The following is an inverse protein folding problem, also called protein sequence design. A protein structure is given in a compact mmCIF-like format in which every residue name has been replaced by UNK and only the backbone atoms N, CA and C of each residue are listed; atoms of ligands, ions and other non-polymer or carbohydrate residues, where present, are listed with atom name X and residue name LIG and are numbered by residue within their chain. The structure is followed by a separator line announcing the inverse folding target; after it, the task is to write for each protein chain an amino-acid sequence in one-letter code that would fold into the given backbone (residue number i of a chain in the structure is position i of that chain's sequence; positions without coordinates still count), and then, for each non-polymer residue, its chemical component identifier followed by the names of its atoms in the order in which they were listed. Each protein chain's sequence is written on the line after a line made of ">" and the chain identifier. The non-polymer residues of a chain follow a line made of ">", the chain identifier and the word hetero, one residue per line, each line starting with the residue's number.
data_IF_866743697433
#
_entry.id   IF_866743697433
#
_cell.length_a   1.000
_cell.length_b   1.000
_cell.length_c   1.000
_cell.angle_alpha   90.00
_cell.angle_beta   90.00
_cell.angle_gamma   90.00
#
_symmetry.space_group_name_H-M   'P 1'
#
loop_
_entity.id
_entity.type
_entity.pdbx_description
1 polymer ?
#
# COMPACT_ATOMS: atom_id res chain seq x y z
N UNK A 1 -33.06 9.41 17.92
CA UNK A 1 -31.90 8.51 17.34
C UNK A 1 -32.39 7.66 16.04
N UNK A 2 -32.48 8.29 15.12
CA UNK A 2 -32.57 7.03 13.96
C UNK A 2 -32.61 5.69 13.75
N UNK A 3 -32.80 4.43 14.35
CA UNK A 3 -33.07 3.54 13.95
C UNK A 3 -32.11 2.83 12.62
N UNK A 4 -30.82 2.34 12.81
CA UNK A 4 -30.16 2.05 11.57
C UNK A 4 -31.18 0.72 10.93
N UNK A 5 -30.23 0.96 9.22
CA UNK A 5 -31.53 0.00 8.68
C UNK A 5 -30.19 -1.18 8.91
N UNK A 6 -31.23 -2.55 8.63
CA UNK A 6 -30.04 -3.89 8.16
C UNK A 6 -28.42 -3.61 7.40
N UNK A 7 -28.60 -2.76 6.69
CA UNK A 7 -27.32 -2.77 5.78
C UNK A 7 -26.05 -1.65 6.59
N UNK A 8 -27.14 -0.53 7.29
CA UNK A 8 -26.34 0.29 7.62
C UNK A 8 -25.63 0.01 9.05
N UNK A 9 -26.15 -1.25 9.70
CA UNK A 9 -25.60 -2.29 11.24
C UNK A 9 -25.24 -3.11 10.56
N UNK A 10 -24.90 -3.85 9.63
CA UNK A 10 -23.85 -4.60 9.17
C UNK A 10 -22.70 -4.16 8.99
N UNK A 11 -22.79 -2.73 7.80
CA UNK A 11 -21.56 -2.19 7.68
C UNK A 11 -20.65 -1.26 8.76
N UNK A 12 -21.62 -1.07 9.75
CA UNK A 12 -21.35 -0.71 11.27
C UNK A 12 -20.30 -1.73 11.86
N UNK A 13 -20.89 -2.99 12.19
CA UNK A 13 -20.21 -4.23 12.43
C UNK A 13 -19.12 -4.50 11.88
N UNK A 14 -18.71 -4.48 10.76
CA UNK A 14 -17.83 -5.00 9.69
C UNK A 14 -16.70 -3.79 9.85
N UNK A 15 -16.98 -2.45 10.01
CA UNK A 15 -16.24 -1.65 10.50
C UNK A 15 -15.21 -1.78 11.47
N UNK A 16 -15.74 -2.35 12.28
CA UNK A 16 -15.61 -2.22 13.95
C UNK A 16 -14.99 -3.65 14.30
N UNK A 17 -15.09 -4.85 13.30
CA UNK A 17 -14.30 -5.70 13.08
C UNK A 17 -13.04 -5.81 12.43
N UNK A 18 -12.78 -4.69 11.91
CA UNK A 18 -11.55 -4.40 10.80
C UNK A 18 -10.80 -3.38 12.14
N UNK A 19 -11.35 -2.89 12.89
CA UNK A 19 -10.80 -1.99 13.47
C UNK A 19 -10.09 -2.79 15.14
N UNK A 20 -11.31 -3.46 15.29
CA UNK A 20 -10.42 -4.63 16.17
C UNK A 20 -9.41 -5.76 16.00
N UNK A 21 -9.73 -6.14 14.15
CA UNK A 21 -8.68 -6.70 14.04
C UNK A 21 -7.29 -6.25 14.05
N UNK A 22 -7.42 -4.99 13.72
CA UNK A 22 -5.97 -4.16 13.37
C UNK A 22 -4.85 -4.30 14.67
N UNK A 23 -5.89 -4.23 16.26
CA UNK A 23 -5.20 -4.16 17.58
C UNK A 23 -4.74 -5.58 17.87
N UNK A 24 -5.92 -6.54 17.59
CA UNK A 24 -5.11 -8.06 18.21
C UNK A 24 -4.17 -8.46 16.89
N UNK A 25 -4.12 -8.32 16.00
CA UNK A 25 -3.35 -8.65 15.23
C UNK A 25 -2.08 -8.11 15.62
N UNK A 26 -1.93 -6.70 15.47
CA UNK A 26 -0.62 -6.39 16.22
C UNK A 26 0.21 -6.48 17.49
N UNK A 27 -0.65 -6.93 17.87
CA UNK A 27 -0.14 -7.77 19.54
C UNK A 27 0.29 -9.07 19.39
N UNK A 28 -0.71 -9.70 19.08
CA UNK A 28 -0.58 -11.28 18.71
C UNK A 28 0.60 -12.23 17.69
N UNK A 29 0.34 -11.08 16.35
CA UNK A 29 0.71 -11.99 15.39
C UNK A 29 -0.74 -12.21 14.52
N UNK A 30 -0.41 -12.39 13.06
CA UNK A 30 -2.07 -12.94 12.33
C UNK A 30 -2.81 -14.75 12.63
N UNK A 31 -1.07 -14.95 12.90
CA UNK A 31 -1.24 -16.36 13.20
C UNK A 31 -1.59 -17.56 14.42
N UNK A 32 -1.32 -15.97 15.51
CA UNK A 32 -1.52 -16.79 17.00
C UNK A 32 -3.15 -16.03 17.28
N UNK A 33 -3.45 -15.11 16.44
CA UNK A 33 -5.03 -14.07 16.20
C UNK A 33 -5.60 -14.92 16.46
N UNK A 34 -7.45 -15.23 17.08
CA UNK A 34 -8.14 -16.24 17.15
C UNK A 34 -9.17 -15.07 16.75
N UNK A 35 -9.78 -15.83 16.50
CA UNK A 35 -11.44 -15.16 15.92
C UNK A 35 -12.24 -14.60 17.06
N UNK A 36 -12.06 -15.41 18.10
CA UNK A 36 -13.39 -14.95 19.34
C UNK A 36 -12.23 -13.75 20.12
N UNK A 37 -11.09 -13.89 20.05
CA UNK A 37 -10.12 -12.24 20.52
C UNK A 37 -10.65 -11.53 19.77
N UNK A 38 -10.56 -11.11 18.40
CA UNK A 38 -10.98 -10.16 17.43
C UNK A 38 -12.16 -9.92 17.46
N UNK A 39 -13.65 -11.25 17.49
CA UNK A 39 -15.15 -10.68 18.10
C UNK A 39 -14.97 -10.10 19.37
N UNK A 40 -14.38 -10.68 20.67
CA UNK A 40 -14.16 -9.97 21.68
C UNK A 40 -13.80 -8.44 21.52
N UNK A 41 -12.83 -8.12 21.05
CA UNK A 41 -11.87 -7.02 21.23
C UNK A 41 -13.18 -5.96 20.63
N UNK A 42 -13.98 -6.38 19.67
CA UNK A 42 -14.80 -5.24 19.08
C UNK A 42 -16.01 -5.58 19.36
N UNK A 43 -16.03 -6.16 20.57
CA UNK A 43 -17.77 -5.65 21.66
C UNK A 43 -18.43 -6.66 20.70
N UNK A 44 -18.39 -7.66 19.69
CA UNK A 44 -18.94 -8.78 19.37
C UNK A 44 -19.48 -9.83 19.77
N UNK A 45 -20.11 -11.08 19.22
CA UNK A 45 -20.17 -12.55 19.37
C UNK A 45 -19.60 -13.17 17.79
N UNK A 46 -18.66 -14.28 18.28
CA UNK A 46 -18.35 -15.27 16.88
C UNK A 46 -19.32 -15.29 16.06
N UNK A 47 -20.36 -15.45 16.20
CA UNK A 47 -21.64 -15.78 15.49
C UNK A 47 -21.64 -13.92 14.24
N UNK A 48 -21.37 -13.13 15.36
CA UNK A 48 -21.35 -11.54 14.52
C UNK A 48 -20.25 -11.32 13.37
N UNK A 49 -18.91 -12.13 13.93
CA UNK A 49 -17.86 -12.21 13.57
C UNK A 49 -18.02 -12.87 12.05
N UNK A 50 -18.64 -14.14 12.02
CA UNK A 50 -18.91 -15.40 10.42
C UNK A 50 -19.67 -14.65 9.82
N UNK A 51 -20.85 -13.60 10.37
CA UNK A 51 -22.01 -12.80 9.32
C UNK A 51 -21.40 -12.27 8.33
N UNK A 52 -19.98 -12.16 8.98
CA UNK A 52 -19.20 -10.70 7.74
C UNK A 52 -18.11 -11.21 7.35
N UNK A 53 -17.00 -12.08 7.73
CA UNK A 53 -16.12 -12.79 7.07
C UNK A 53 -15.65 -14.15 7.50
N UNK A 54 -15.56 -14.56 6.59
CA UNK A 54 -15.45 -16.38 6.51
C UNK A 54 -14.54 -17.09 7.54
N UNK A 55 -13.22 -16.23 7.10
CA UNK A 55 -11.99 -16.21 8.42
C UNK A 55 -11.07 -15.26 8.71
N UNK A 56 -9.90 -15.12 9.79
CA UNK A 56 -9.30 -13.96 9.71
C UNK A 56 -8.28 -13.90 8.72
N UNK A 57 -8.26 -14.45 7.87
CA UNK A 57 -7.73 -14.34 6.45
C UNK A 57 -8.20 -13.38 5.75
N UNK A 58 -9.47 -13.88 5.17
CA UNK A 58 -10.40 -13.19 4.41
C UNK A 58 -10.61 -11.73 5.19
N UNK A 59 -10.64 -11.62 6.80
CA UNK A 59 -10.82 -9.82 7.75
C UNK A 59 -9.24 -9.45 7.22
N UNK A 60 -8.29 -9.79 6.87
CA UNK A 60 -7.06 -9.46 6.83
C UNK A 60 -7.03 -8.97 5.45
N UNK A 61 -7.29 -9.97 4.65
CA UNK A 61 -7.05 -9.28 3.13
C UNK A 61 -8.48 -8.29 3.09
N UNK A 62 -9.15 -7.80 4.12
CA UNK A 62 -10.18 -6.41 3.40
C UNK A 62 -9.65 -5.71 4.00
N UNK A 63 -8.81 -5.96 5.26
CA UNK A 63 -7.52 -4.58 6.02
C UNK A 63 -6.49 -4.06 4.71
N UNK A 64 -6.22 -5.06 4.14
CA UNK A 64 -5.21 -4.83 3.02
C UNK A 64 -6.17 -3.83 1.78
N UNK A 65 -7.26 -4.52 1.21
CA UNK A 65 -8.12 -3.88 0.43
C UNK A 65 -8.20 -1.81 1.16
N UNK A 66 -8.63 -1.94 1.99
CA UNK A 66 -8.33 -0.50 2.88
C UNK A 66 -7.29 0.25 2.73
N UNK A 67 -6.33 -0.31 2.94
CA UNK A 67 -4.84 0.57 2.83
C UNK A 67 -4.40 0.37 1.66
N UNK A 68 -4.88 -0.75 0.43
CA UNK A 68 -4.01 -0.15 -1.12
C UNK A 68 -5.18 0.86 -1.66
N UNK A 69 -6.56 0.68 -1.17
CA UNK A 69 -7.46 1.95 -1.61
C UNK A 69 -6.86 3.41 -1.43
N UNK A 70 -6.22 3.15 0.07
CA UNK A 70 -6.33 4.93 0.27
C UNK A 70 -4.62 5.35 -0.32
N UNK A 71 -3.65 4.12 -0.49
CA UNK A 71 -2.58 4.41 -1.53
C UNK A 71 -2.98 4.70 -2.80
N UNK A 72 -3.81 4.09 -3.78
CA UNK A 72 -4.00 4.43 -5.06
C UNK A 72 -4.69 6.06 -5.06
N UNK A 73 -5.48 6.15 -4.20
CA UNK A 73 -6.07 7.63 -4.05
C UNK A 73 -4.77 8.44 -3.85
N UNK A 74 -4.40 8.43 -3.08
CA UNK A 74 -2.70 9.19 -2.83
C UNK A 74 -1.97 9.32 -4.15
N UNK A 75 -1.73 7.99 -4.25
CA UNK A 75 -0.98 7.88 -5.61
C UNK A 75 -1.76 8.64 -6.93
N UNK A 76 -2.82 8.58 -7.36
CA UNK A 76 -3.83 9.36 -8.29
C UNK A 76 -3.86 11.26 -8.02
N UNK A 77 -3.73 11.37 -6.57
CA UNK A 77 -3.72 12.60 -6.03
C UNK A 77 -2.40 13.18 -6.75
N UNK A 78 -1.46 12.30 -6.55
CA UNK A 78 -0.17 13.14 -6.81
C UNK A 78 0.68 12.97 -8.14
N UNK A 79 -0.20 12.18 -9.50
CA UNK A 79 0.05 12.11 -10.91
C UNK A 79 -1.07 13.53 -10.88
N UNK A 80 -2.23 13.38 -10.57
CA UNK A 80 -3.21 14.80 -11.05
C UNK A 80 -2.63 16.04 -10.88
N UNK A 81 -1.43 16.16 -9.87
CA UNK A 81 -1.19 17.24 -9.21
C UNK A 81 -0.67 18.42 -10.06
N UNK A 82 -0.34 17.88 -11.55
CA UNK A 82 0.19 18.68 -12.55
C UNK A 82 1.77 19.49 -12.23
N UNK A 83 2.27 18.86 -10.99
CA UNK A 83 3.70 19.46 -10.76
C UNK A 83 4.60 18.81 -11.68
N UNK A 84 5.69 19.10 -11.44
CA UNK A 84 7.31 18.22 -11.77
C UNK A 84 7.16 17.34 -11.09
N UNK A 85 7.73 16.73 -12.29
CA UNK A 85 8.21 15.08 -11.56
C UNK A 85 9.24 15.35 -10.25
N UNK A 86 9.89 16.03 -9.95
CA UNK A 86 10.55 16.31 -8.88
C UNK A 86 9.73 16.51 -7.63
N UNK A 87 8.96 17.33 -7.77
CA UNK A 87 8.36 17.89 -6.64
C UNK A 87 6.87 16.72 -6.42
N UNK A 88 6.42 16.01 -7.43
CA UNK A 88 5.72 14.78 -7.64
C UNK A 88 6.57 13.68 -6.95
N UNK A 89 7.92 13.48 -6.80
CA UNK A 89 8.25 12.51 -6.23
C UNK A 89 8.73 12.76 -4.90
N UNK A 90 9.22 14.01 -4.28
CA UNK A 90 9.52 14.64 -3.53
C UNK A 90 7.69 14.49 -2.54
N UNK A 91 6.55 14.51 -3.10
CA UNK A 91 5.49 14.82 -2.49
C UNK A 91 4.92 13.53 -2.64
N UNK A 92 5.08 12.55 -3.01
CA UNK A 92 4.87 11.01 -3.00
C UNK A 92 5.56 10.06 -1.93
N UNK A 93 6.74 10.73 -1.76
CA UNK A 93 8.19 9.94 -0.72
C UNK A 93 7.44 10.95 0.45
N UNK A 94 6.80 11.90 0.77
CA UNK A 94 6.41 12.76 1.86
C UNK A 94 5.13 12.08 2.37
N UNK A 95 3.88 11.74 1.72
CA UNK A 95 2.76 11.42 2.01
C UNK A 95 3.03 9.51 2.12
N UNK A 96 4.30 8.77 1.22
CA UNK A 96 4.87 7.59 1.72
C UNK A 96 5.21 7.39 3.71
N UNK A 97 6.13 8.33 3.72
CA UNK A 97 6.55 8.83 5.04
C UNK A 97 5.79 9.24 5.84
N UNK A 98 4.64 9.52 6.19
CA UNK A 98 3.71 10.15 6.36
C UNK A 98 2.51 8.84 6.69
N UNK A 99 2.63 7.92 5.70
CA UNK A 99 1.78 6.89 5.94
C UNK A 99 2.36 5.56 6.76
N UNK A 100 3.12 5.19 6.98
CA UNK A 100 4.46 4.59 7.56
C UNK A 100 4.54 5.07 9.08
N UNK A 101 4.70 6.08 9.36
CA UNK A 101 4.31 7.02 10.80
C UNK A 101 3.23 7.34 11.57
N UNK A 102 1.94 6.87 10.72
CA UNK A 102 0.79 6.93 11.30
C UNK A 102 0.56 5.83 11.76
N UNK A 103 0.75 4.76 11.38
CA UNK A 103 0.84 3.19 11.94
C UNK A 103 1.58 1.90 12.08
N UNK A 104 2.59 2.43 12.27
CA UNK A 104 3.99 1.81 12.33
C UNK A 104 3.50 -0.05 12.84
N UNK A 105 2.39 0.13 13.40
CA UNK A 105 1.92 -1.54 13.74
C UNK A 105 2.04 -2.32 12.64
N UNK A 106 1.11 -1.60 11.68
CA UNK A 106 0.74 -2.08 10.56
C UNK A 106 1.42 -2.10 9.52
N UNK A 107 2.77 -1.53 9.45
CA UNK A 107 3.79 -2.16 8.32
C UNK A 107 4.49 -3.23 9.20
N UNK A 108 4.47 -3.83 10.03
CA UNK A 108 5.14 -4.90 10.20
C UNK A 108 4.67 -5.75 10.06
N UNK A 109 3.16 -5.60 10.59
CA UNK A 109 2.07 -6.84 10.13
C UNK A 109 1.90 -7.29 8.92
N UNK A 110 1.47 -5.95 8.00
CA UNK A 110 2.35 -6.17 6.13
C UNK A 110 3.46 -7.01 5.90
N UNK A 111 4.60 -6.76 6.61
CA UNK A 111 5.82 -7.79 6.34
C UNK A 111 5.77 -9.70 7.06
N UNK A 112 4.79 -9.01 8.11
CA UNK A 112 4.82 -10.30 8.82
C UNK A 112 4.01 -11.72 7.80
N UNK A 113 2.64 -10.83 6.95
CA UNK A 113 1.75 -11.43 6.42
C UNK A 113 2.62 -11.81 4.88
N UNK A 114 3.38 -10.42 4.31
CA UNK A 114 3.97 -11.18 3.24
C UNK A 114 5.30 -12.38 3.45
N UNK A 115 5.65 -12.13 4.39
CA UNK A 115 6.54 -13.59 4.77
C UNK A 115 5.16 -15.22 5.03
N UNK A 116 4.21 -14.67 5.39
CA UNK A 116 3.37 -15.97 5.24
C UNK A 116 2.69 -16.41 3.85
N UNK A 117 2.92 -15.11 3.12
CA UNK A 117 2.03 -15.58 1.92
C UNK A 117 3.44 -16.07 0.98
N UNK A 118 4.41 -16.18 1.66
CA UNK A 118 5.42 -17.33 0.97
C UNK A 118 5.29 -18.21 1.13
N UNK A 119 5.06 -18.72 1.73
CA UNK A 119 4.14 -20.08 2.44
C UNK A 119 2.63 -20.96 2.00
N UNK A 120 1.96 -19.59 1.42
CA UNK A 120 0.67 -19.95 1.13
C UNK A 120 0.46 -19.72 -0.29
N UNK A 121 0.17 -20.49 -1.12
CA UNK A 121 0.06 -19.86 -2.55
C UNK A 121 -1.41 -18.91 -3.08
N UNK A 122 -2.20 -19.50 -2.11
CA UNK A 122 -3.60 -19.22 -2.35
C UNK A 122 -3.46 -17.60 -1.62
N UNK A 123 -3.00 -17.49 -0.54
CA UNK A 123 -2.42 -16.48 -0.14
C UNK A 123 -1.78 -15.24 -0.66
N UNK A 124 -0.87 -16.17 -1.22
CA UNK A 124 0.36 -15.84 -2.02
C UNK A 124 -0.50 -14.60 -3.43
N UNK A 125 -1.45 -15.22 -3.76
CA UNK A 125 -2.13 -14.66 -5.22
C UNK A 125 -2.94 -13.60 -4.73
N UNK A 126 -3.38 -13.54 -3.84
CA UNK A 126 -4.44 -12.57 -2.86
C UNK A 126 -3.54 -11.13 -3.05
N UNK A 127 -2.00 -11.50 -2.50
CA UNK A 127 -1.11 -10.11 -2.20
C UNK A 127 -0.56 -9.77 -3.69
N UNK A 128 0.04 -10.75 -4.34
CA UNK A 128 0.40 -10.36 -5.67
C UNK A 128 -0.74 -9.46 -6.61
N UNK A 129 -2.27 -9.93 -6.52
CA UNK A 129 -3.29 -9.64 -7.33
C UNK A 129 -3.32 -7.75 -6.80
N UNK A 130 -3.51 -7.64 -5.55
CA UNK A 130 -3.32 -6.67 -5.01
C UNK A 130 -1.84 -5.15 -5.41
N UNK A 131 -0.42 -6.22 -5.59
CA UNK A 131 0.68 -5.59 -5.83
C UNK A 131 0.52 -4.83 -7.27
N UNK A 132 -0.07 -6.19 -8.11
CA UNK A 132 -0.28 -5.48 -9.51
C UNK A 132 -0.98 -4.23 -9.66
N UNK A 133 -2.13 -4.53 -8.61
CA UNK A 133 -3.25 -3.02 -9.32
C UNK A 133 -2.76 -2.09 -8.95
N UNK A 134 -1.47 -1.49 -7.82
CA UNK A 134 -0.43 -0.70 -7.41
C UNK A 134 0.87 -0.31 -8.34
N UNK A 135 1.05 -1.08 -9.06
CA UNK A 135 2.18 -1.35 -10.23
C UNK A 135 1.50 -1.01 -11.31
N UNK A 136 0.22 -0.91 -11.74
CA UNK A 136 -0.40 -0.52 -12.48
C UNK A 136 -0.93 0.72 -13.02
N UNK A 137 -1.26 1.10 -11.95
CA UNK A 137 -1.48 2.61 -11.92
C UNK A 137 -0.07 3.79 -11.53
N UNK A 138 1.17 3.03 -11.12
CA UNK A 138 2.27 3.80 -11.13
C UNK A 138 2.61 3.65 -12.76
N UNK A 139 2.33 2.36 -13.59
CA UNK A 139 2.89 2.39 -14.41
C UNK A 139 1.78 3.54 -15.86
N UNK A 140 0.62 3.50 -15.49
CA UNK A 140 -0.02 4.37 -16.20
C UNK A 140 0.53 5.57 -15.53
N UNK A 141 0.32 6.39 -14.41
CA UNK A 141 0.70 7.55 -14.72
C UNK A 141 2.20 7.98 -15.24
N UNK A 142 2.94 6.88 -15.05
CA UNK A 142 4.50 7.42 -15.86
C UNK A 142 4.51 7.27 -17.32
N UNK A 143 3.09 6.25 -17.98
CA UNK A 143 3.76 6.51 -19.66
C UNK A 143 2.73 7.94 -19.88
N UNK A 144 1.56 8.22 -18.96
CA UNK A 144 0.93 9.38 -19.47
C UNK A 144 1.90 10.74 -19.67
N UNK A 145 3.11 10.80 -18.18
CA UNK A 145 4.12 11.94 -18.23
C UNK A 145 4.92 11.36 -19.57
N UNK A 146 4.96 10.31 -20.02
CA UNK A 146 6.50 9.81 -21.22
C UNK A 146 5.16 10.41 -22.25
N UNK A 147 4.06 10.10 -22.39
CA UNK A 147 3.62 10.60 -23.87
C UNK A 147 3.79 12.48 -23.82
N UNK A 148 3.84 12.82 -22.49
CA UNK A 148 3.89 14.42 -22.74
C UNK A 148 5.26 14.96 -22.81
N UNK A 149 6.13 13.92 -22.47
CA UNK A 149 7.86 14.66 -23.06
C UNK A 149 7.85 14.22 -24.77
N UNK A 150 7.03 13.24 -25.62
CA UNK A 150 7.25 13.00 -26.69
C UNK A 150 8.06 12.39 -27.10
N UNK A 151 8.57 10.96 -26.24
CA UNK A 151 9.17 10.74 -26.59
C UNK A 151 9.01 9.05 -25.39
N UNK A 152 9.17 7.73 -26.30
CA UNK A 152 9.01 5.83 -25.43
C UNK A 152 10.45 6.49 -23.78
N UNK A 153 9.50 6.04 -22.98
CA UNK A 153 10.74 5.79 -22.01
C UNK A 153 11.90 4.56 -22.59
N UNK A 154 13.37 4.83 -21.84
CA UNK A 154 13.96 3.77 -22.23
C UNK A 154 13.80 2.22 -21.42
N UNK A 155 12.98 2.47 -20.32
CA UNK A 155 13.00 1.51 -19.76
C UNK A 155 11.31 0.91 -20.11
N UNK A 156 10.88 -0.10 -20.03
CA UNK A 156 8.91 -0.53 -19.91
C UNK A 156 8.55 -0.05 -18.95
N UNK A 157 7.13 0.98 -18.74
CA UNK A 157 6.77 1.67 -17.75
C UNK A 157 6.30 0.42 -16.75
N UNK A 158 6.12 -0.77 -16.72
CA UNK A 158 5.87 -1.77 -15.70
C UNK A 158 7.20 -2.09 -15.19
N UNK A 159 7.81 -1.87 -15.79
CA UNK A 159 9.18 -2.19 -15.37
C UNK A 159 9.61 -0.84 -14.15
N UNK A 160 9.83 0.24 -14.78
CA UNK A 160 9.60 1.71 -14.02
C UNK A 160 8.97 1.27 -12.63
N UNK A 161 7.29 1.27 -12.49
CA UNK A 161 6.40 0.90 -11.76
C UNK A 161 7.02 -0.14 -10.77
N UNK A 162 7.54 -1.35 -11.07
CA UNK A 162 7.88 -2.93 -10.25
C UNK A 162 9.23 -1.72 -9.38
N UNK A 163 10.29 -1.34 -9.71
CA UNK A 163 11.17 -0.43 -9.50
C UNK A 163 10.83 0.33 -8.40
N UNK A 164 9.71 1.12 -8.41
CA UNK A 164 8.88 2.06 -7.36
C UNK A 164 8.25 1.36 -6.53
N UNK A 165 8.12 0.44 -7.00
CA UNK A 165 7.09 -0.42 -5.84
C UNK A 165 8.59 -1.03 -4.69
N UNK A 166 9.03 -1.87 -5.50
CA UNK A 166 10.67 -2.53 -4.88
C UNK A 166 11.81 -1.23 -3.63
N UNK A 167 11.14 -0.04 -4.25
CA UNK A 167 12.36 1.02 -3.39
C UNK A 167 11.30 1.61 -2.25
N UNK A 168 9.95 1.40 -2.58
CA UNK A 168 9.43 1.61 -1.47
C UNK A 168 8.92 0.22 -0.23
N UNK A 169 8.96 -0.96 -0.59
CA UNK A 169 9.54 -2.25 -0.09
C UNK A 169 10.45 -2.20 0.73
N UNK A 170 11.63 -1.90 0.15
CA UNK A 170 12.98 -1.99 0.74
C UNK A 170 13.20 -0.23 2.08
N UNK A 171 12.26 0.72 1.48
CA UNK A 171 12.37 1.73 2.20
C UNK A 171 11.75 1.61 3.53
N UNK A 172 10.21 1.52 3.62
CA UNK A 172 9.57 0.59 4.69
C UNK A 172 10.20 -0.09 5.06
N UNK A 173 11.15 -1.43 4.99
CA UNK A 173 11.40 -2.36 5.85
C UNK A 173 12.66 -1.90 6.67
N UNK A 174 13.44 -0.80 5.67
CA UNK A 174 14.63 -0.54 6.30
C UNK A 174 14.25 0.83 7.80
N UNK A 175 12.98 1.14 7.47
CA UNK A 175 12.84 2.14 8.47
C UNK A 175 12.16 1.72 9.81
N UNK A 176 11.57 0.10 9.64
CA UNK A 176 11.09 -0.17 10.54
C UNK A 176 12.36 -1.03 11.27
N UNK A 177 13.85 -1.46 10.67
CA UNK A 177 14.44 -1.62 11.50
C UNK A 177 15.59 -0.84 12.20
N UNK A 178 15.65 0.51 11.34
CA UNK A 178 16.50 1.31 11.82
C UNK A 178 15.60 2.73 11.52
N UNK A 179 15.08 2.98 12.72
CA UNK A 179 14.24 4.56 12.48
C UNK A 179 15.21 5.81 12.43
N UNK A 180 16.12 5.81 13.50
CA UNK A 180 17.14 6.77 13.79
C UNK A 180 18.07 7.31 12.78
N UNK A 181 18.64 6.45 12.23
CA UNK A 181 19.16 6.72 10.86
C UNK A 181 18.72 6.65 9.41
N UNK A 182 17.47 6.51 9.31
CA UNK A 182 17.02 6.98 8.38
C UNK A 182 16.17 7.82 8.18
N UNK A 183 15.98 9.17 7.25
CA UNK A 183 15.79 10.25 7.08
C UNK A 183 14.06 9.81 6.51
N UNK A 184 12.96 10.63 7.53
CA UNK A 184 12.22 10.51 6.72
C UNK A 184 11.96 11.66 5.61
N UNK A 185 12.61 12.01 4.47
CA UNK A 185 12.51 12.64 3.26
C UNK A 185 13.43 11.48 2.53
N UNK A 186 13.86 10.87 2.94
CA UNK A 186 14.75 9.59 2.39
C UNK A 186 14.19 8.82 0.67
N UNK A 187 12.62 8.34 0.99
CA UNK A 187 12.55 7.88 -0.03
C UNK A 187 11.91 8.89 -1.08
N UNK A 188 11.53 9.93 -0.76
CA UNK A 188 11.36 10.97 -2.04
C UNK A 188 12.56 11.39 -2.78
N UNK A 189 13.67 11.79 -1.73
CA UNK A 189 14.67 11.77 -2.74
C UNK A 189 15.54 10.31 -3.76
N UNK A 190 14.95 9.45 -3.15
CA UNK A 190 15.06 7.83 -3.99
C UNK A 190 14.45 8.22 -5.37
N UNK A 191 13.27 8.37 -5.18
CA UNK A 191 12.19 8.92 -6.36
C UNK A 191 12.71 9.83 -6.91
N UNK A 192 12.85 11.21 -6.81
CA UNK A 192 13.53 12.31 -7.62
C UNK A 192 14.95 11.71 -8.37
N UNK A 193 15.87 11.03 -7.61
CA UNK A 193 17.14 10.94 -7.97
C UNK A 193 16.73 9.67 -9.37
N UNK A 194 15.77 8.96 -8.62
CA UNK A 194 15.13 7.67 -9.98
C UNK A 194 14.75 7.97 -11.16
N UNK A 195 13.98 9.51 -10.90
CA UNK A 195 12.66 9.74 -11.79
C UNK A 195 13.91 10.45 -12.86
N UNK A 196 14.82 11.40 -12.27
CA UNK A 196 15.43 12.16 -12.97
C UNK A 196 16.48 11.58 -13.66
N UNK A 197 17.02 10.35 -13.44
CA UNK A 197 17.72 9.74 -14.06
C UNK A 197 17.34 8.92 -15.27
N UNK A 198 16.04 8.61 -15.30
CA UNK A 198 15.00 8.28 -16.44
C UNK A 198 14.71 9.48 -17.29
N UNK A 199 14.81 10.50 -16.50
CA UNK A 199 14.22 11.87 -17.42
C UNK A 199 15.31 12.24 -18.55
N UNK A 200 17.11 12.06 -18.09
CA UNK A 200 18.14 12.01 -18.43
C UNK A 200 18.23 11.24 -19.67
N UNK A 201 17.87 9.71 -19.38
CA UNK A 201 18.13 8.76 -20.26
C UNK A 201 16.91 8.35 -21.58
N UNK A 202 15.97 9.01 -21.18
CA UNK A 202 14.74 9.54 -22.22
C UNK A 202 15.32 10.47 -23.56
N UNK A 203 15.41 12.02 -22.75
CA UNK A 203 16.30 12.84 -23.78
C UNK A 203 17.56 11.95 -24.57
N UNK A 204 18.27 11.81 -24.19
CA UNK A 204 19.40 10.81 -24.82
C UNK A 204 19.08 9.73 -25.58
N UNK A 205 18.11 8.80 -25.58
CA UNK A 205 17.27 7.94 -26.69
C UNK A 205 16.62 8.94 -27.54
N UNK A 206 15.90 10.07 -27.22
CA UNK A 206 15.63 10.54 -28.67
C UNK A 206 16.82 11.64 -29.58
N UNK A 207 17.65 11.86 -28.97
CA UNK A 207 18.83 12.84 -29.48
C UNK A 207 19.89 12.02 -30.63
N UNK A 208 19.86 10.92 -30.35
CA UNK A 208 20.36 9.69 -31.04
C UNK A 208 19.79 9.01 -32.32
N UNK A 209 19.89 9.97 -33.34
CA UNK A 209 19.59 9.16 -34.75
C UNK A 209 19.10 7.97 -34.88
#
# INVERSE_FOLDING_TARGET
>A
MARLTRKESQARTRSQLLKAAGKVFACRGLERATVDEVAGEAGYTKGAFYANFKSKEELFLAMLDERFGQRLEEIDRVLASGASVEDQARQAGQDFSEYLATDPEWSRLFFEFAVQAMRDEDFRQELVTRHRTIRSRIAEGFKAHADTLGGEPPIPAELVATMTYAMADGFALTRILDREDVPDDMFGTMLAVFFTGLAVMTREAVAQP
#
